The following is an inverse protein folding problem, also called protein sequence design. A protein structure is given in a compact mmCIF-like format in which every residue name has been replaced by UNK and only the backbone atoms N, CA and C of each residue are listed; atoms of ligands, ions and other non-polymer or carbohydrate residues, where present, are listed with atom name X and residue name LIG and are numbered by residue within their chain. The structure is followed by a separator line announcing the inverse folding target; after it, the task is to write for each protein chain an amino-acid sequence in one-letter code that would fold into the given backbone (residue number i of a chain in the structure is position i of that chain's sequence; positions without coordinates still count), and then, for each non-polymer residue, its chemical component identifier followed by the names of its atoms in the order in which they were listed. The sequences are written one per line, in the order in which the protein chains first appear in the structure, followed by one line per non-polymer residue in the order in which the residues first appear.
data_IF_050673420096
#
_entry.id   IF_050673420096
#
_cell.length_a   1.000
_cell.length_b   1.000
_cell.length_c   1.000
_cell.angle_alpha   90.00
_cell.angle_beta   90.00
_cell.angle_gamma   90.00
#
_symmetry.space_group_name_H-M   'P 1'
#
loop_
_entity.id
_entity.type
_entity.pdbx_description
1 polymer ?
#
# COMPACT_ATOMS: atom_id res chain seq x y z
N UNK A 1 -10.94 4.06 7.42
CA UNK A 1 -11.32 5.26 8.07
C UNK A 1 -12.02 4.26 8.96
N UNK A 2 -12.33 4.47 9.60
CA UNK A 2 -13.67 3.99 11.09
C UNK A 2 -14.58 5.51 10.59
N UNK A 3 -15.58 4.98 9.49
CA UNK A 3 -16.36 5.79 9.44
C UNK A 3 -17.78 5.99 11.28
N UNK A 4 -17.54 7.13 12.01
CA UNK A 4 -18.24 7.00 12.77
C UNK A 4 -19.70 6.97 12.33
N UNK A 5 -20.68 5.67 12.41
CA UNK A 5 -21.79 5.84 12.16
C UNK A 5 -22.47 6.64 13.12
N UNK A 6 -22.75 8.11 12.38
CA UNK A 6 -23.17 8.64 13.22
C UNK A 6 -24.90 8.53 12.52
N UNK A 7 -25.57 7.34 14.16
CA UNK A 7 -26.92 7.39 13.46
C UNK A 7 -27.92 8.43 13.69
N UNK A 8 -28.77 8.41 12.64
CA UNK A 8 -30.00 9.48 12.56
C UNK A 8 -31.10 8.82 13.01
N UNK A 9 -30.86 8.81 14.66
CA UNK A 9 -32.10 9.18 15.57
C UNK A 9 -31.38 9.44 16.79
N UNK A 10 -31.33 10.58 17.13
CA UNK A 10 -32.48 11.34 18.48
C UNK A 10 -32.56 13.16 18.20
N UNK A 11 -33.89 13.20 18.27
CA UNK A 11 -34.25 14.17 18.21
C UNK A 11 -34.52 14.86 19.98
N UNK A 12 -33.40 14.77 20.56
CA UNK A 12 -33.25 15.25 21.95
C UNK A 12 -31.89 15.48 22.27
N UNK A 13 -31.64 16.88 22.61
CA UNK A 13 -30.63 17.31 23.16
C UNK A 13 -30.60 17.16 24.36
N UNK A 14 -29.27 15.66 24.90
CA UNK A 14 -28.81 15.45 26.11
C UNK A 14 -27.66 14.77 25.22
N UNK A 15 -26.47 15.49 25.89
CA UNK A 15 -25.64 14.32 26.08
C UNK A 15 -25.18 13.75 27.20
N UNK A 16 -25.65 12.41 27.12
CA UNK A 16 -25.11 11.63 28.20
C UNK A 16 -23.62 10.88 27.86
N UNK A 17 -22.96 11.35 29.18
CA UNK A 17 -21.82 10.64 29.42
C UNK A 17 -21.91 9.26 30.09
N UNK A 18 -21.13 8.34 29.20
CA UNK A 18 -20.89 6.93 29.60
C UNK A 18 -19.93 6.80 30.62
N UNK A 19 -20.50 6.82 32.10
CA UNK A 19 -19.63 6.57 33.40
C UNK A 19 -18.47 5.71 33.42
N UNK A 20 -17.70 5.53 33.71
CA UNK A 20 -16.33 4.24 34.23
C UNK A 20 -17.43 3.35 34.93
N UNK A 21 -17.07 2.21 34.07
CA UNK A 21 -16.98 0.50 35.59
C UNK A 21 -16.16 -0.03 35.48
N UNK A 22 -15.56 0.31 37.58
CA UNK A 22 -15.47 0.04 37.96
C UNK A 22 -14.58 -1.37 38.39
N UNK A 23 -13.36 -1.59 38.29
CA UNK A 23 -12.97 -2.76 38.79
C UNK A 23 -13.14 -3.49 40.21
N UNK A 24 -13.40 -4.93 40.69
CA UNK A 24 -13.52 -5.52 41.61
C UNK A 24 -11.78 -6.03 41.74
N UNK A 25 -11.33 -6.09 43.06
CA UNK A 25 -10.18 -6.51 43.48
C UNK A 25 -10.65 -7.72 44.50
N UNK A 26 -9.85 -8.46 44.36
CA UNK A 26 -10.20 -9.83 45.36
C UNK A 26 -9.22 -10.76 44.42
N UNK A 27 -8.26 -12.18 45.14
CA UNK A 27 -8.18 -12.08 46.16
C UNK A 27 -6.60 -12.96 46.14
N UNK A 28 -5.55 -12.67 46.88
CA UNK A 28 -4.43 -14.38 47.31
C UNK A 28 -4.96 -15.52 47.48
N UNK A 29 -4.80 -16.67 46.81
CA UNK A 29 -4.78 -17.84 47.53
C UNK A 29 -4.32 -18.70 46.27
N UNK A 30 -2.79 -19.20 46.54
CA UNK A 30 -1.90 -20.55 46.03
C UNK A 30 -3.06 -21.44 45.29
N UNK A 31 -2.28 -22.14 44.24
CA UNK A 31 -2.08 -23.78 44.34
C UNK A 31 -1.50 -23.88 43.21
N UNK A 32 -0.62 -25.50 42.93
CA UNK A 32 0.90 -25.26 42.28
C UNK A 32 -0.12 -25.76 41.29
N UNK A 33 0.73 -26.18 39.87
CA UNK A 33 1.32 -26.76 39.03
C UNK A 33 0.51 -27.23 38.00
N UNK A 34 0.54 -26.70 36.70
CA UNK A 34 0.65 -26.85 34.91
C UNK A 34 1.57 -26.54 34.49
N UNK A 35 2.27 -27.25 34.06
CA UNK A 35 2.88 -26.28 32.39
C UNK A 35 1.64 -26.17 31.50
N UNK A 36 1.58 -25.21 31.05
CA UNK A 36 0.32 -25.00 30.04
C UNK A 36 1.20 -26.44 29.01
N UNK A 37 0.40 -26.72 28.25
CA UNK A 37 1.31 -27.15 26.60
C UNK A 37 1.33 -25.96 25.85
N UNK A 38 2.45 -26.06 25.60
CA UNK A 38 3.13 -25.51 24.48
C UNK A 38 2.41 -25.19 23.20
N UNK A 39 1.86 -24.11 23.28
CA UNK A 39 0.74 -24.16 22.01
C UNK A 39 1.58 -24.50 20.46
N UNK A 40 1.67 -25.56 19.89
CA UNK A 40 2.01 -25.94 18.73
C UNK A 40 1.75 -25.15 17.85
N UNK A 41 2.08 -24.01 17.59
CA UNK A 41 2.12 -23.10 16.51
C UNK A 41 1.95 -24.13 15.24
N UNK A 42 0.81 -24.12 14.17
CA UNK A 42 0.98 -24.60 13.34
C UNK A 42 1.00 -23.75 11.96
N UNK A 43 2.25 -24.44 11.52
CA UNK A 43 2.85 -23.59 10.26
C UNK A 43 2.35 -24.37 8.97
N UNK A 44 1.92 -23.57 7.61
CA UNK A 44 1.96 -23.71 6.49
C UNK A 44 2.78 -23.60 5.20
N UNK A 45 2.84 -24.28 5.08
CA UNK A 45 3.85 -24.04 3.63
C UNK A 45 3.08 -23.49 2.67
N UNK A 46 3.78 -22.12 1.88
CA UNK A 46 2.84 -21.38 0.74
C UNK A 46 3.79 -21.90 -0.10
N UNK A 47 2.90 -21.39 -1.47
CA UNK A 47 3.84 -21.26 -2.86
C UNK A 47 4.17 -19.94 -3.08
N UNK A 48 4.18 -18.74 -2.04
CA UNK A 48 5.12 -17.92 -2.27
C UNK A 48 6.16 -17.54 -1.69
N UNK A 49 7.13 -17.51 -2.23
CA UNK A 49 8.65 -17.46 -2.68
C UNK A 49 9.18 -16.41 -1.52
N UNK A 50 10.49 -16.74 -1.14
CA UNK A 50 11.32 -15.44 -0.68
C UNK A 50 12.17 -14.85 -1.93
N UNK A 51 12.70 -13.95 -1.87
CA UNK A 51 13.34 -13.45 -2.97
C UNK A 51 14.66 -13.98 -2.53
N UNK A 52 15.36 -14.37 -3.54
CA UNK A 52 17.23 -15.11 -3.52
C UNK A 52 18.03 -13.35 -3.95
N UNK A 53 19.11 -13.16 -2.91
CA UNK A 53 20.12 -11.93 -3.53
C UNK A 53 20.69 -12.19 -4.81
N UNK A 54 19.74 -11.79 -5.96
CA UNK A 54 20.25 -11.47 -7.44
C UNK A 54 21.14 -10.18 -6.95
N UNK A 55 22.02 -10.08 -6.56
CA UNK A 55 22.65 -9.15 -6.87
C UNK A 55 23.47 -8.51 -7.94
N UNK A 56 22.40 -7.33 -8.33
CA UNK A 56 22.58 -7.14 -9.83
C UNK A 56 23.56 -5.96 -9.44
N UNK A 57 24.50 -5.75 -8.90
CA UNK A 57 25.31 -4.52 -8.80
C UNK A 57 26.04 -4.71 -9.94
N UNK A 58 26.27 -4.15 -11.27
CA UNK A 58 26.60 -3.90 -12.58
C UNK A 58 27.16 -2.15 -13.02
N UNK A 59 28.37 -2.20 -11.84
CA UNK A 59 28.17 -0.89 -11.28
C UNK A 59 29.50 -0.68 -12.30
N UNK A 60 29.47 -0.89 -14.00
CA UNK A 60 30.65 -0.83 -14.41
C UNK A 60 30.52 -0.17 -16.18
N UNK A 61 30.31 0.91 -16.26
CA UNK A 61 30.92 1.87 -17.51
C UNK A 61 30.73 2.85 -17.69
N UNK A 62 31.24 3.90 -16.97
CA UNK A 62 31.72 5.30 -17.67
C UNK A 62 32.94 5.74 -17.56
N UNK A 63 33.91 5.10 -18.53
CA UNK A 63 34.71 5.35 -19.31
C UNK A 63 35.28 4.68 -20.27
N UNK A 64 35.04 5.24 -21.44
CA UNK A 64 35.87 4.82 -22.41
C UNK A 64 36.15 6.67 -23.93
N UNK A 65 37.52 6.80 -23.90
CA UNK A 65 38.07 7.11 -25.05
C UNK A 65 39.56 6.49 -25.02
N UNK A 66 40.09 5.84 -26.11
CA UNK A 66 40.93 6.05 -26.76
C UNK A 66 42.08 4.54 -26.69
N UNK A 67 42.69 3.88 -28.00
CA UNK A 67 43.61 3.80 -28.39
C UNK A 67 43.67 2.05 -28.65
N UNK A 68 43.47 1.64 -29.75
CA UNK A 68 43.61 0.57 -30.31
C UNK A 68 44.78 -0.48 -29.76
N UNK A 69 44.80 -2.08 -29.64
CA UNK A 69 45.99 -2.50 -30.17
C UNK A 69 45.36 -4.50 -30.27
N UNK A 70 45.52 -4.66 -31.27
CA UNK A 70 45.42 -6.31 -31.26
C UNK A 70 46.25 -7.67 -30.56
N UNK A 71 45.95 -8.42 -30.57
CA UNK A 71 46.33 -9.60 -30.29
C UNK A 71 45.15 -10.10 -29.61
N UNK A 72 45.64 -11.89 -30.63
CA UNK A 72 44.83 -13.01 -30.29
C UNK A 72 45.59 -13.86 -28.72
N UNK A 73 43.76 -14.09 -28.26
CA UNK A 73 44.06 -15.38 -27.35
C UNK A 73 42.81 -16.07 -27.37
N UNK A 74 43.13 -17.21 -27.88
CA UNK A 74 42.25 -18.62 -27.63
C UNK A 74 42.05 -19.19 -26.18
N UNK A 75 40.95 -18.90 -25.52
CA UNK A 75 40.35 -18.86 -24.03
C UNK A 75 39.08 -19.83 -24.41
N UNK A 76 39.21 -21.32 -24.48
CA UNK A 76 37.96 -22.17 -24.15
C UNK A 76 37.27 -21.66 -23.08
N UNK A 77 36.33 -21.05 -22.89
CA UNK A 77 35.48 -21.12 -22.04
C UNK A 77 34.23 -22.02 -21.43
N UNK A 78 34.93 -22.54 -20.80
CA UNK A 78 34.30 -23.64 -19.78
C UNK A 78 33.06 -22.80 -18.97
N UNK A 79 32.06 -23.20 -19.73
CA UNK A 79 30.49 -23.05 -19.50
C UNK A 79 30.12 -23.69 -17.75
N UNK A 80 30.60 -22.70 -16.56
CA UNK A 80 30.14 -22.74 -14.90
C UNK A 80 28.50 -22.88 -15.02
N UNK A 81 28.16 -23.83 -14.75
CA UNK A 81 26.77 -24.02 -14.53
C UNK A 81 26.13 -23.04 -13.31
N UNK A 82 25.93 -21.97 -13.79
CA UNK A 82 25.40 -21.32 -12.45
C UNK A 82 24.41 -22.32 -11.60
N UNK A 83 24.54 -22.48 -10.04
CA UNK A 83 24.33 -23.34 -9.33
C UNK A 83 23.45 -22.55 -9.04
N UNK A 84 22.01 -22.66 -9.31
CA UNK A 84 20.93 -22.12 -8.81
C UNK A 84 20.36 -21.62 -7.70
N UNK A 85 20.40 -21.10 -6.42
CA UNK A 85 20.54 -21.62 -4.95
C UNK A 85 18.90 -22.30 -4.78
N UNK A 86 18.93 -23.27 -4.35
CA UNK A 86 17.33 -23.90 -3.64
C UNK A 86 16.48 -22.80 -3.28
N UNK A 87 15.57 -22.45 -4.62
CA UNK A 87 14.49 -21.24 -3.93
C UNK A 87 13.95 -21.70 -2.22
N UNK A 88 13.89 -20.52 -1.82
CA UNK A 88 13.43 -20.21 -0.62
C UNK A 88 11.89 -20.21 -0.56
N UNK A 89 11.56 -20.92 -0.20
CA UNK A 89 9.96 -21.31 0.14
C UNK A 89 9.01 -20.44 1.91
N UNK A 90 8.36 -19.85 1.34
CA UNK A 90 7.65 -18.94 2.65
C UNK A 90 6.85 -19.94 3.56
N UNK A 91 7.20 -20.15 4.94
CA UNK A 91 6.15 -20.56 5.69
C UNK A 91 5.38 -19.85 6.16
N UNK A 92 4.65 -19.83 6.25
CA UNK A 92 3.09 -18.56 7.46
C UNK A 92 2.81 -19.75 8.21
N UNK A 93 2.21 -18.91 9.27
CA UNK A 93 1.36 -19.36 10.57
C UNK A 93 0.03 -19.98 9.59
N UNK A 94 -0.78 -20.84 9.90
CA UNK A 94 -1.76 -21.42 10.00
C UNK A 94 -3.28 -20.53 10.24
N UNK A 95 -4.17 -19.90 8.72
CA UNK A 95 -5.17 -18.91 9.62
C UNK A 95 -5.76 -18.97 10.68
N UNK A 96 -5.81 -20.07 11.31
CA UNK A 96 -6.30 -20.99 12.74
C UNK A 96 -5.55 -20.83 13.83
N UNK A 97 -4.32 -20.35 13.34
CA UNK A 97 -3.06 -20.00 15.05
C UNK A 97 -3.33 -18.75 15.46
N UNK A 98 -3.31 -19.07 16.78
CA UNK A 98 -3.28 -17.83 17.61
C UNK A 98 -1.83 -16.95 17.17
N UNK A 99 -1.54 -17.42 16.75
CA UNK A 99 -0.02 -16.44 16.11
C UNK A 99 -0.03 -15.65 14.60
N UNK A 100 -0.25 -14.38 14.78
CA UNK A 100 0.12 -13.38 14.00
C UNK A 100 1.15 -13.72 13.29
N UNK A 101 1.10 -13.59 11.56
CA UNK A 101 1.97 -13.34 10.64
C UNK A 101 3.28 -12.77 11.28
N UNK A 102 3.01 -11.21 11.83
CA UNK A 102 4.27 -10.32 11.71
C UNK A 102 4.97 -10.60 13.18
N UNK A 103 4.49 -11.16 13.87
CA UNK A 103 4.84 -11.74 14.48
C UNK A 103 6.06 -12.95 14.22
N UNK A 104 5.64 -13.56 13.53
CA UNK A 104 6.78 -14.84 12.72
C UNK A 104 7.62 -14.09 11.92
N UNK A 105 7.22 -13.15 10.75
CA UNK A 105 8.22 -12.37 9.59
C UNK A 105 9.76 -12.06 10.70
N UNK A 106 9.70 -11.80 12.06
CA UNK A 106 11.48 -11.27 12.28
C UNK A 106 12.40 -12.38 12.09
N UNK A 107 11.68 -13.63 12.38
CA UNK A 107 12.49 -14.87 12.14
C UNK A 107 12.98 -15.59 10.98
N UNK A 108 12.17 -14.43 9.85
CA UNK A 108 12.85 -14.87 8.58
C UNK A 108 14.12 -13.71 8.16
N UNK A 109 15.11 -14.32 7.75
CA UNK A 109 16.43 -13.43 8.13
C UNK A 109 16.50 -12.62 6.31
N UNK A 110 15.83 -13.15 5.38
CA UNK A 110 16.11 -12.51 3.80
C UNK A 110 14.93 -11.11 4.13
N UNK A 111 13.48 -11.32 4.97
CA UNK A 111 12.53 -10.29 5.20
C UNK A 111 12.89 -9.51 5.83
N UNK A 112 13.95 -10.19 7.31
CA UNK A 112 14.46 -8.65 8.29
C UNK A 112 15.57 -7.87 7.59
N UNK A 113 16.58 -8.32 6.97
CA UNK A 113 17.42 -7.96 6.31
C UNK A 113 17.10 -7.02 4.99
N UNK A 114 16.06 -7.20 4.50
CA UNK A 114 15.53 -6.39 3.49
C UNK A 114 14.95 -5.51 4.21
N UNK A 115 14.19 -5.59 5.01
CA UNK A 115 13.45 -4.70 6.01
C UNK A 115 14.48 -3.49 6.55
N UNK A 116 15.54 -4.18 7.51
CA UNK A 116 16.42 -3.07 7.42
C UNK A 116 17.06 -2.47 6.74
N UNK A 117 17.47 -2.61 5.78
CA UNK A 117 18.13 -2.10 4.53
C UNK A 117 17.20 -0.84 4.30
N UNK A 118 15.74 -1.56 4.24
CA UNK A 118 14.71 -0.05 3.42
C UNK A 118 14.70 1.04 4.25
N UNK A 119 14.87 0.70 5.85
CA UNK A 119 14.36 1.47 7.07
C UNK A 119 15.48 1.96 7.29
N UNK A 120 16.69 1.44 7.08
CA UNK A 120 18.13 2.51 7.29
C UNK A 120 17.63 3.54 6.89
N UNK A 121 17.08 3.98 5.51
CA UNK A 121 17.41 5.23 4.92
C UNK A 121 16.44 6.35 5.00
N UNK A 122 16.75 7.16 5.23
CA UNK A 122 15.72 8.59 5.22
C UNK A 122 14.61 8.85 3.73
N UNK A 123 13.61 8.84 4.14
CA UNK A 123 12.45 9.22 2.76
C UNK A 123 13.05 10.26 2.19
N UNK A 124 13.03 9.54 0.84
CA UNK A 124 13.26 10.76 -0.32
C UNK A 124 12.06 11.71 -0.38
N UNK A 125 12.40 13.21 -0.29
CA UNK A 125 11.15 13.75 -0.76
C UNK A 125 11.16 14.42 -1.73
N UNK A 126 9.91 14.26 -2.24
CA UNK A 126 8.82 14.36 -3.49
C UNK A 126 8.51 15.78 -3.52
N UNK A 127 8.72 16.73 -4.20
CA UNK A 127 8.11 18.06 -4.08
C UNK A 127 7.83 18.86 -5.45
N UNK A 128 7.72 19.92 -5.66
CA UNK A 128 7.47 20.96 -6.99
C UNK A 128 8.34 20.37 -8.04
N UNK A 129 9.69 20.63 -7.53
CA UNK A 129 10.90 20.62 -8.38
C UNK A 129 11.29 19.12 -8.54
N UNK A 130 10.68 18.42 -8.43
CA UNK A 130 11.20 17.00 -8.39
C UNK A 130 11.07 16.78 -10.12
N UNK A 131 12.46 16.05 -10.34
CA UNK A 131 12.33 15.96 -12.21
C UNK A 131 11.60 14.93 -12.47
N UNK A 132 11.19 13.89 -11.30
CA UNK A 132 10.95 12.46 -12.06
C UNK A 132 9.50 12.47 -12.19
N UNK A 133 9.30 12.04 -13.08
CA UNK A 133 7.70 11.68 -13.73
C UNK A 133 6.91 10.79 -12.61
N UNK A 134 6.16 11.30 -11.12
CA UNK A 134 5.88 10.59 -10.30
C UNK A 134 4.39 10.10 -10.71
N UNK A 135 3.71 9.42 -10.24
CA UNK A 135 2.24 8.89 -10.25
C UNK A 135 1.95 8.27 -9.06
N UNK A 136 1.45 9.22 -8.16
CA UNK A 136 0.97 9.53 -7.08
C UNK A 136 -0.72 8.76 -6.43
N UNK A 137 -0.44 7.57 -5.85
CA UNK A 137 -1.66 6.60 -5.41
C UNK A 137 -2.13 7.16 -4.15
N UNK A 138 -3.32 7.54 -3.98
CA UNK A 138 -4.24 7.79 -2.68
C UNK A 138 -4.53 6.56 -1.92
N UNK A 139 -4.73 6.50 -0.45
CA UNK A 139 -5.42 5.60 0.44
C UNK A 139 -7.04 5.54 -0.50
N UNK A 140 -7.24 3.88 -0.81
CA UNK A 140 -8.60 3.36 -1.61
C UNK A 140 -8.01 3.60 -2.96
N UNK A 141 -6.97 3.81 -3.60
CA UNK A 141 -7.12 3.79 -5.19
C UNK A 141 -5.66 2.18 -5.38
N UNK A 142 -5.62 2.04 -6.70
CA UNK A 142 -4.60 1.22 -7.43
C UNK A 142 -4.39 2.08 -8.54
N UNK A 143 -2.81 1.70 -8.83
CA UNK A 143 -2.42 2.37 -10.05
C UNK A 143 -1.54 1.24 -11.34
N UNK A 144 -1.95 0.95 -12.22
CA UNK A 144 -0.82 0.04 -12.61
C UNK A 144 0.00 1.62 -14.42
N UNK A 145 1.40 0.96 -13.81
CA UNK A 145 1.76 1.62 -14.75
C UNK A 145 3.12 1.02 -15.49
N UNK A 146 3.74 1.45 -16.95
CA UNK A 146 4.86 0.74 -17.43
C UNK A 146 6.20 2.19 -17.03
N UNK A 147 7.17 1.66 -17.43
CA UNK A 147 8.29 2.56 -17.14
C UNK A 147 8.67 3.73 -18.26
N UNK A 148 7.67 3.52 -19.52
CA UNK A 148 7.25 4.38 -20.79
C UNK A 148 6.26 5.80 -20.51
N UNK A 149 5.73 5.37 -19.00
CA UNK A 149 4.38 6.32 -18.84
C UNK A 149 5.06 7.40 -17.54
N UNK A 150 5.61 6.59 -16.28
CA UNK A 150 6.16 7.53 -15.55
C UNK A 150 7.43 6.64 -14.73
N UNK A 151 8.09 7.25 -14.09
CA UNK A 151 9.55 6.91 -14.02
C UNK A 151 9.41 5.95 -12.04
N UNK A 152 8.31 6.68 -11.40
CA UNK A 152 7.99 6.41 -10.18
C UNK A 152 6.37 5.86 -9.98
N UNK A 153 5.89 5.32 -9.01
CA UNK A 153 4.91 4.88 -8.45
C UNK A 153 4.97 5.10 -6.96
N UNK A 154 4.26 5.99 -6.35
CA UNK A 154 4.62 6.53 -4.55
C UNK A 154 3.31 6.44 -4.04
N UNK A 155 3.25 6.38 -2.67
CA UNK A 155 1.77 6.43 -1.98
C UNK A 155 2.80 6.48 -0.49
N UNK A 156 1.73 7.76 0.43
CA UNK A 156 2.45 7.99 1.49
C UNK A 156 1.66 7.89 2.45
N UNK A 157 1.89 8.67 3.68
CA UNK A 157 0.94 8.42 5.26
C UNK A 157 0.40 7.24 5.06
N UNK A 158 0.50 6.20 5.03
CA UNK A 158 1.04 5.29 5.75
C UNK A 158 1.13 4.63 7.16
N UNK A 159 -0.34 5.29 7.78
CA UNK A 159 -0.37 5.14 9.37
C UNK A 159 -0.40 3.57 9.89
N UNK A 160 -1.93 2.90 9.85
CA UNK A 160 -2.41 1.42 10.39
C UNK A 160 -2.70 1.03 8.70
N UNK A 161 -2.53 1.55 7.53
CA UNK A 161 -2.44 1.17 6.42
C UNK A 161 -1.51 0.51 5.45
N UNK A 162 -1.36 -0.38 4.70
CA UNK A 162 -0.10 -0.84 3.89
C UNK A 162 -0.36 -0.04 2.56
N UNK A 163 0.56 0.19 1.55
CA UNK A 163 0.99 0.18 0.64
C UNK A 163 1.70 -1.08 -0.02
N UNK A 164 0.77 -1.44 -1.25
CA UNK A 164 1.60 -3.33 -1.81
C UNK A 164 1.92 -2.54 -3.37
N UNK A 165 3.49 -2.61 -3.50
CA UNK A 165 3.55 -2.69 -4.75
C UNK A 165 4.20 -3.97 -5.43
N UNK A 166 3.40 -4.24 -6.50
CA UNK A 166 3.37 -5.41 -7.72
C UNK A 166 4.36 -5.04 -8.75
N UNK A 167 5.41 -6.16 -9.25
CA UNK A 167 6.13 -5.65 -9.94
C UNK A 167 6.15 -7.60 -11.02
N UNK A 168 5.94 -7.17 -12.55
CA UNK A 168 5.66 -8.52 -12.62
C UNK A 168 6.82 -8.39 -14.31
N UNK A 169 7.74 -9.16 -14.38
CA UNK A 169 8.57 -9.47 -15.07
C UNK A 169 8.21 -10.44 -16.27
N UNK A 170 7.96 -10.31 -17.35
CA UNK A 170 7.65 -11.68 -18.37
C UNK A 170 7.88 -11.56 -19.93
N UNK A 171 7.06 -11.50 -20.61
CA UNK A 171 7.38 -11.67 -22.25
C UNK A 171 7.15 -10.33 -22.50
N UNK A 172 6.41 -9.23 -22.22
CA UNK A 172 6.27 -8.01 -22.41
C UNK A 172 7.55 -6.96 -20.84
N UNK A 173 7.39 -5.57 -21.83
CA UNK A 173 7.75 -5.03 -20.48
C UNK A 173 7.38 -4.70 -19.36
N UNK A 174 7.99 -4.81 -18.26
CA UNK A 174 7.88 -4.48 -17.22
C UNK A 174 6.79 -3.94 -16.59
N UNK A 175 5.43 -4.46 -15.86
CA UNK A 175 4.48 -3.80 -15.23
C UNK A 175 4.88 -3.37 -13.84
N UNK A 176 4.32 -2.66 -13.50
CA UNK A 176 4.34 -1.91 -11.93
C UNK A 176 3.00 -1.83 -11.62
N UNK A 177 2.11 -2.35 -9.91
CA UNK A 177 1.20 -1.83 -9.96
C UNK A 177 1.42 -1.07 -8.44
N UNK A 178 0.74 -0.20 -8.05
CA UNK A 178 0.66 0.13 -6.84
C UNK A 178 -0.65 0.42 -6.19
N UNK A 179 -1.24 -0.09 -4.84
CA UNK A 179 -2.15 0.17 -3.82
C UNK A 179 -1.54 0.70 -2.37
N UNK A 180 -3.02 1.56 -2.23
CA UNK A 180 -2.96 1.86 -0.65
C UNK A 180 -4.07 1.53 0.08
N UNK A 181 -3.80 0.52 0.84
CA UNK A 181 -5.33 -0.48 1.56
C UNK A 181 -5.07 -0.16 2.67
N UNK A 182 -6.31 0.38 3.19
CA UNK A 182 -7.13 0.93 4.89
C UNK A 182 -7.86 -0.24 5.21
N UNK A 183 -7.95 -1.49 4.21
CA UNK A 183 -9.03 -2.53 5.20
C UNK A 183 -8.50 -4.09 4.79
N UNK A 184 -9.08 -4.71 5.54
CA UNK A 184 -9.13 -6.81 4.96
C UNK A 184 -10.15 -6.57 3.94
N UNK A 185 -11.35 -5.63 3.40
CA UNK A 185 -12.07 -6.09 2.77
C UNK A 185 -11.98 -6.21 1.10
N UNK A 186 -10.72 -6.08 0.64
CA UNK A 186 -10.12 -5.37 -0.69
C UNK A 186 -9.93 -7.08 -1.69
N UNK A 187 -9.96 -8.07 -1.43
CA UNK A 187 -9.48 -9.29 -1.77
C UNK A 187 -9.91 -9.43 -3.20
N UNK A 188 -11.01 -9.52 -3.46
CA UNK A 188 -11.21 -9.45 -4.55
C UNK A 188 -10.62 -8.05 -5.88
N UNK A 189 -10.12 -6.68 -5.49
CA UNK A 189 -9.57 -5.75 -5.94
C UNK A 189 -7.77 -6.69 -6.09
N UNK A 190 -7.55 -6.82 -5.02
CA UNK A 190 -6.34 -8.04 -4.98
C UNK A 190 -5.54 -8.32 -5.90
N UNK A 191 -6.86 -9.53 -5.99
CA UNK A 191 -6.96 -10.46 -7.06
C UNK A 191 -6.97 -10.09 -8.53
N UNK A 192 -7.68 -8.95 -8.74
CA UNK A 192 -8.22 -8.96 -10.06
C UNK A 192 -6.86 -7.72 -10.50
N UNK A 193 -6.14 -7.00 -9.39
CA UNK A 193 -4.84 -6.08 -9.62
C UNK A 193 -3.30 -7.38 -10.66
N UNK A 194 -3.50 -8.44 -9.59
CA UNK A 194 -2.71 -10.13 -9.97
C UNK A 194 -3.02 -9.98 -11.24
N UNK A 195 -4.45 -10.09 -11.92
CA UNK A 195 -4.71 -10.62 -13.25
C UNK A 195 -3.94 -9.48 -14.09
N UNK A 196 -4.48 -8.38 -13.60
CA UNK A 196 -3.92 -7.75 -14.64
C UNK A 196 -3.05 -7.66 -15.01
N UNK A 197 -1.72 -8.15 -14.26
CA UNK A 197 -0.29 -8.42 -14.56
C UNK A 197 -0.29 -9.57 -15.59
N UNK A 198 -1.33 -10.66 -15.41
CA UNK A 198 -1.37 -12.05 -16.16
C UNK A 198 -1.51 -11.98 -17.48
N UNK A 199 -2.17 -10.99 -17.41
CA UNK A 199 -2.90 -10.73 -18.98
C UNK A 199 -2.39 -9.46 -19.52
N UNK A 200 -1.62 -8.50 -19.09
CA UNK A 200 -0.45 -7.86 -19.58
C UNK A 200 0.73 -8.55 -20.27
N UNK A 201 1.19 -9.60 -19.46
CA UNK A 201 2.09 -10.48 -20.01
C UNK A 201 1.13 -11.74 -21.01
N UNK A 202 1.94 -12.24 -22.27
CA UNK A 202 1.34 -13.31 -22.86
C UNK A 202 1.02 -14.57 -22.02
N UNK A 203 0.16 -15.26 -22.17
CA UNK A 203 -0.26 -16.32 -21.37
C UNK A 203 0.43 -18.27 -21.79
N UNK A 204 1.81 -17.65 -22.06
CA UNK A 204 2.26 -18.95 -22.79
C UNK A 204 3.55 -19.21 -21.88
N UNK A 205 3.93 -18.15 -20.99
CA UNK A 205 5.35 -18.76 -20.32
C UNK A 205 4.67 -18.04 -19.42
N UNK A 206 4.89 -18.31 -17.80
CA UNK A 206 5.09 -18.28 -16.27
C UNK A 206 5.41 -17.11 -16.03
N UNK A 207 5.07 -16.07 -15.39
CA UNK A 207 6.15 -14.77 -15.25
C UNK A 207 6.08 -14.61 -13.89
N UNK A 208 7.27 -13.82 -13.34
CA UNK A 208 8.03 -13.47 -12.18
C UNK A 208 6.76 -12.63 -11.47
N UNK A 209 6.35 -12.34 -10.32
CA UNK A 209 6.22 -11.34 -9.70
C UNK A 209 6.61 -11.16 -8.44
N UNK A 210 7.24 -9.87 -8.02
CA UNK A 210 7.79 -9.37 -7.14
C UNK A 210 6.67 -8.48 -6.78
N UNK A 211 7.47 -8.74 -5.12
CA UNK A 211 5.89 -8.18 -4.09
C UNK A 211 6.86 -7.49 -3.09
N UNK A 212 6.06 -6.10 -2.99
CA UNK A 212 6.94 -5.26 -1.80
C UNK A 212 6.05 -4.60 -0.81
N UNK A 213 6.05 -4.51 0.47
CA UNK A 213 4.76 -4.39 1.35
C UNK A 213 5.47 -3.41 2.45
N UNK A 214 4.57 -2.19 2.49
CA UNK A 214 5.43 -1.45 3.71
C UNK A 214 3.64 -0.72 4.60
N UNK A 215 3.39 -0.59 5.92
CA UNK A 215 2.86 0.03 6.58
C UNK A 215 2.94 -0.83 7.36
N UNK A 216 0.99 -0.01 8.36
CA UNK A 216 1.15 -0.20 9.85
C UNK A 216 2.18 0.10 10.93
N UNK A 217 1.88 -0.31 11.77
CA UNK A 217 2.55 -0.18 13.20
C UNK A 217 2.19 -0.95 14.22
N UNK A 218 2.81 -1.29 15.32
CA UNK A 218 1.90 -2.02 16.42
C UNK A 218 1.01 -1.09 17.03
N UNK A 219 -0.12 -0.87 16.51
CA UNK A 219 -1.03 -0.51 17.02
C UNK A 219 -1.75 -0.97 18.26
N UNK A 220 -2.95 0.29 18.96
CA UNK A 220 -3.16 -0.57 20.14
C UNK A 220 -4.19 -1.69 19.82
N UNK A 221 -5.18 -0.78 18.81
CA UNK A 221 -6.47 -1.66 18.11
C UNK A 221 -5.92 -2.84 17.33
N UNK A 222 -4.63 -3.20 17.14
CA UNK A 222 -4.73 -3.60 16.46
C UNK A 222 -5.11 -3.85 14.77
N UNK A 223 -5.59 -2.71 14.29
CA UNK A 223 -6.05 -2.83 13.00
C UNK A 223 -4.78 -2.85 11.96
N UNK A 224 -3.33 -2.35 11.81
CA UNK A 224 -2.55 -3.16 11.40
C UNK A 224 -2.26 -3.98 11.32
N UNK A 225 -2.08 -5.11 12.35
CA UNK A 225 -2.22 -6.62 12.50
C UNK A 225 -3.01 -7.16 11.65
N UNK A 226 -4.10 -7.08 11.46
CA UNK A 226 -5.84 -7.63 11.13
C UNK A 226 -5.39 -7.56 9.55
N UNK A 227 -5.33 -6.14 9.15
CA UNK A 227 -4.51 -5.96 7.54
C UNK A 227 -3.77 -7.10 6.68
N UNK A 228 -2.36 -6.95 7.97
CA UNK A 228 -1.10 -7.95 7.98
C UNK A 228 -1.35 -9.13 7.88
N UNK A 229 -2.23 -9.90 8.29
CA UNK A 229 -2.27 -11.58 8.56
C UNK A 229 -3.56 -11.05 7.12
N UNK A 230 -4.22 -11.15 6.89
CA UNK A 230 -5.14 -10.87 6.22
C UNK A 230 -4.37 -10.94 4.38
N UNK A 231 -3.87 -9.73 4.21
CA UNK A 231 -3.23 -9.58 2.83
C UNK A 231 -1.50 -10.30 2.84
N UNK A 232 -1.16 -11.06 3.56
CA UNK A 232 0.27 -12.31 3.87
C UNK A 232 -1.09 -13.40 3.62
N UNK A 233 -2.04 -13.98 4.18
CA UNK A 233 -2.70 -14.91 3.51
C UNK A 233 -3.39 -14.82 2.30
N UNK A 234 -3.75 -14.05 1.94
CA UNK A 234 -4.55 -13.92 0.64
C UNK A 234 -3.44 -13.74 -0.40
N UNK A 235 -2.13 -13.04 -0.31
CA UNK A 235 -1.18 -13.64 -1.41
C UNK A 235 -0.43 -15.08 -0.92
N UNK A 236 -0.58 -15.65 -0.13
CA UNK A 236 0.11 -17.04 0.01
C UNK A 236 -1.11 -17.62 -0.55
N UNK A 237 -2.17 -17.70 -0.57
CA UNK A 237 -3.36 -17.95 -1.36
C UNK A 237 -3.36 -18.15 -2.74
N UNK A 238 -3.57 -16.93 -3.15
CA UNK A 238 -2.97 -16.28 -4.61
C UNK A 238 -2.15 -16.88 -5.38
N UNK A 239 -0.88 -17.14 -4.42
CA UNK A 239 0.46 -17.89 -5.01
C UNK A 239 0.40 -19.45 -5.49
N UNK A 240 -0.43 -19.95 -4.33
CA UNK A 240 -1.27 -21.31 -4.80
C UNK A 240 -2.05 -21.76 -5.96
N UNK A 241 -2.70 -20.77 -5.85
CA UNK A 241 -4.20 -20.81 -7.27
C UNK A 241 -3.57 -20.57 -8.56
N UNK A 242 -2.17 -20.02 -8.50
CA UNK A 242 -2.02 -19.03 -9.91
C UNK A 242 -0.10 -20.14 -9.91
N UNK A 243 -0.05 -20.62 -9.13
CA UNK A 243 1.59 -21.49 -9.12
C UNK A 243 1.65 -22.01 -10.64
N UNK A 244 1.02 -22.34 -11.45
CA UNK A 244 1.51 -23.06 -13.00
C UNK A 244 1.35 -21.88 -13.86
N UNK A 245 1.38 -20.16 -13.68
CA UNK A 245 1.45 -19.46 -14.34
C UNK A 245 1.75 -17.49 -13.79
N UNK A 246 1.91 -17.94 -12.11
CA UNK A 246 2.73 -16.57 -12.10
C UNK A 246 3.56 -17.54 -10.54
N UNK A 247 5.23 -16.84 -10.78
CA UNK A 247 5.99 -16.98 -9.71
C UNK A 247 6.12 -15.68 -9.05
N UNK A 248 5.27 -16.03 -7.28
CA UNK A 248 5.08 -14.96 -6.45
C UNK A 248 6.52 -15.21 -5.69
N UNK A 249 6.88 -13.33 -5.64
CA UNK A 249 8.27 -13.68 -4.60
C UNK A 249 8.01 -12.28 -3.87
N UNK A 250 8.21 -12.62 -2.62
CA UNK A 250 8.04 -11.43 -1.53
C UNK A 250 9.48 -11.39 -1.26
N UNK A 251 9.50 -10.09 -1.57
CA UNK A 251 11.05 -9.53 -1.25
C UNK A 251 11.08 -8.58 -0.39
N UNK A 252 10.32 -7.72 -0.17
CA UNK A 252 10.54 -6.60 0.86
C UNK A 252 9.30 -6.73 1.65
N UNK A 253 8.88 -6.61 3.12
CA UNK A 253 7.82 -6.84 3.88
C UNK A 253 8.40 -6.30 5.43
N UNK A 254 8.00 -4.84 5.22
CA UNK A 254 7.82 -3.84 6.52
C UNK A 254 6.75 -3.46 7.29
N UNK A 255 6.10 -4.20 8.20
CA UNK A 255 4.36 -4.31 8.46
C UNK A 255 4.30 -4.45 9.87
N UNK A 256 2.92 -3.84 10.02
CA UNK A 256 2.98 -4.10 11.67
C UNK A 256 3.89 -3.93 12.14
N UNK A 257 4.33 -4.81 13.46
CA UNK A 257 5.71 -5.13 14.34
C UNK A 257 6.31 -4.53 14.17
N UNK A 258 6.95 -4.96 12.34
CA UNK A 258 7.95 -4.86 11.61
C UNK A 258 8.61 -3.50 11.51
N UNK A 259 7.35 -2.74 11.35
CA UNK A 259 7.81 -1.47 10.79
C UNK A 259 7.27 -0.17 12.51
N UNK A 260 7.35 -1.28 13.51
CA UNK A 260 7.33 0.01 14.07
C UNK A 260 8.63 0.65 14.69
N UNK A 261 8.75 2.07 15.58
CA UNK A 261 9.63 2.40 15.64
C UNK A 261 10.16 2.18 17.53
N UNK A 262 9.29 1.24 18.27
CA UNK A 262 9.44 1.18 19.21
C UNK A 262 8.47 2.39 20.34
N UNK A 263 7.67 2.85 19.86
CA UNK A 263 6.91 4.48 20.31
C UNK A 263 5.29 4.32 19.69
N UNK A 264 4.76 3.37 19.04
CA UNK A 264 3.47 3.13 18.50
C UNK A 264 3.19 3.85 17.26
N UNK A 265 4.67 4.24 16.34
CA UNK A 265 4.84 5.18 15.49
C UNK A 265 5.21 4.10 14.35
N UNK A 266 4.83 4.06 12.91
CA UNK A 266 5.43 3.64 12.20
C UNK A 266 6.79 4.75 11.38
N UNK A 267 7.95 3.46 10.87
CA UNK A 267 8.84 4.12 10.59
C UNK A 267 8.70 4.34 9.16
N UNK A 268 8.23 3.55 8.58
CA UNK A 268 8.23 4.11 6.97
C UNK A 268 6.08 4.16 6.88
N UNK A 269 6.41 5.16 6.09
CA UNK A 269 5.30 5.44 5.95
C UNK A 269 4.72 5.97 4.07
N UNK A 270 5.72 5.49 3.69
CA UNK A 270 5.87 5.75 2.22
C UNK A 270 6.39 5.02 1.52
N UNK A 271 6.08 4.46 0.19
CA UNK A 271 6.90 3.47 -0.59
C UNK A 271 6.52 3.58 -2.21
N UNK A 272 7.89 4.16 -2.64
CA UNK A 272 7.88 4.45 -3.55
C UNK A 272 8.56 3.14 -4.89
N UNK A 273 8.44 3.08 -6.13
CA UNK A 273 8.84 2.01 -6.61
C UNK A 273 9.26 2.89 -7.92
N UNK A 274 10.79 2.94 -8.28
CA UNK A 274 11.58 2.79 -9.79
C UNK A 274 10.97 1.71 -11.03
N UNK A 275 10.12 2.43 -11.43
CA UNK A 275 9.75 1.23 -12.88
C UNK A 275 10.35 0.75 -13.69
N UNK A 276 11.61 1.71 -13.85
CA UNK A 276 12.88 1.09 -14.76
C UNK A 276 13.14 -0.51 -14.41
N UNK A 277 14.05 0.13 -12.99
CA UNK A 277 14.43 -0.61 -11.95
C UNK A 277 14.08 -1.90 -11.13
N UNK A 278 12.67 -1.63 -10.63
CA UNK A 278 11.99 -2.51 -9.73
C UNK A 278 12.35 -2.14 -8.51
N UNK A 279 13.78 -1.14 -8.34
CA UNK A 279 14.07 -0.99 -7.01
C UNK A 279 13.31 0.29 -5.54
N UNK A 280 12.91 -0.67 -4.91
CA UNK A 280 11.81 0.17 -3.63
C UNK A 280 12.71 1.13 -2.85
N UNK A 281 11.76 2.35 -2.16
CA UNK A 281 12.54 2.96 -1.38
C UNK A 281 11.31 3.88 -0.68
N UNK A 282 12.00 4.12 0.85
CA UNK A 282 11.26 5.06 1.56
C UNK A 282 10.80 6.37 1.12
N UNK A 283 9.23 7.16 0.91
CA UNK A 283 9.06 8.49 0.06
C UNK A 283 8.18 9.39 0.93
N UNK A 284 8.21 10.62 1.00
CA UNK A 284 7.34 11.25 1.37
C UNK A 284 7.01 12.30 -0.10
N UNK A 285 5.69 12.82 -0.51
CA UNK A 285 5.62 13.31 -1.19
C UNK A 285 4.36 14.44 -0.82
N UNK A 286 4.95 15.83 -1.31
CA UNK A 286 3.60 17.21 -0.90
C UNK A 286 2.93 16.89 -1.79
N UNK A 287 2.08 17.84 -1.31
CA UNK A 287 0.29 18.07 -2.06
C UNK A 287 0.90 18.47 -3.40
N UNK A 288 2.02 19.15 -3.82
CA UNK A 288 1.92 19.50 -5.35
C UNK A 288 2.48 18.51 -5.81
N UNK A 289 2.62 17.51 -5.36
CA UNK A 289 3.17 16.61 -6.61
C UNK A 289 2.22 15.35 -6.20
N UNK A 290 1.02 15.13 -5.37
CA UNK A 290 -0.12 14.20 -5.15
C UNK A 290 -1.21 14.27 -5.64
N UNK A 291 -1.65 15.35 -6.89
CA UNK A 291 -2.11 15.90 -7.79
C UNK A 291 -2.75 14.24 -8.75
N UNK A 292 -3.27 14.39 -9.97
CA UNK A 292 -4.31 15.84 -10.24
C UNK A 292 -5.44 16.09 -8.69
N UNK A 293 -6.07 16.93 -8.49
CA UNK A 293 -7.00 16.66 -7.33
C UNK A 293 -7.08 16.22 -6.74
N UNK A 294 -6.59 16.15 -5.54
CA UNK A 294 -6.09 15.33 -4.30
C UNK A 294 -7.21 15.40 -3.32
N UNK A 295 -8.01 16.60 -2.99
CA UNK A 295 -9.73 16.69 -2.12
C UNK A 295 -9.97 16.27 -2.77
N UNK A 296 -10.71 15.73 -4.38
CA UNK A 296 -11.63 15.60 -5.06
C UNK A 296 -10.99 13.90 -4.64
N UNK A 297 -10.38 13.26 -5.05
CA UNK A 297 -9.73 12.03 -4.61
C UNK A 297 -9.81 11.40 -3.37
N UNK A 298 -9.21 12.11 -2.46
CA UNK A 298 -9.51 12.22 -0.83
C UNK A 298 -11.34 11.68 -0.45
N UNK A 299 -12.01 12.83 -1.35
CA UNK A 299 -13.39 12.81 -0.81
C UNK A 299 -14.09 11.47 -0.98
N UNK A 300 -13.44 10.61 -2.11
CA UNK A 300 -14.25 9.04 -2.44
C UNK A 300 -14.25 8.42 -0.83
N UNK A 301 -12.96 8.75 0.06
CA UNK A 301 -13.20 7.58 1.16
C UNK A 301 -14.41 8.43 2.15
N UNK A 302 -14.86 9.41 1.97
CA UNK A 302 -15.88 10.19 2.53
C UNK A 302 -17.40 9.97 2.17
N UNK A 303 -17.38 9.51 0.98
CA UNK A 303 -18.73 9.18 0.30
C UNK A 303 -19.71 8.46 0.07
N UNK A 304 -19.68 7.47 1.25
CA UNK A 304 -20.11 6.54 1.21
C UNK A 304 -21.79 6.78 1.30
N UNK A 305 -22.59 6.56 0.09
CA UNK A 305 -24.34 6.46 0.38
C UNK A 305 -24.62 4.98 0.88
N UNK A 306 -25.31 4.90 1.79
CA UNK A 306 -25.74 3.78 2.71
C UNK A 306 -26.37 2.52 1.89
N UNK A 307 -27.02 3.15 0.20
CA UNK A 307 -28.18 2.36 -0.67
C UNK A 307 -27.86 1.07 -1.35
N UNK A 308 -26.16 0.64 -1.55
CA UNK A 308 -25.53 0.07 -2.02
C UNK A 308 -24.17 -0.61 -1.42
N UNK A 309 -24.22 -1.68 -0.60
CA UNK A 309 -22.87 -2.23 -0.02
C UNK A 309 -22.31 -2.82 -1.01
N UNK A 310 -21.68 -2.51 -2.44
CA UNK A 310 -20.48 -2.97 -2.92
C UNK A 310 -19.35 -2.89 -2.06
N UNK A 311 -18.89 -4.26 -2.21
CA UNK A 311 -17.56 -4.64 -1.53
C UNK A 311 -16.93 -3.03 -1.04
N UNK A 312 -16.16 -2.94 -0.29
CA UNK A 312 -14.91 -1.77 -0.35
C UNK A 312 -14.07 -1.70 -1.48
N UNK A 313 -14.15 -0.90 -2.24
CA UNK A 313 -13.48 -1.08 -3.72
C UNK A 313 -12.33 -0.66 -4.04
N UNK A 314 -11.44 -0.56 -4.30
CA UNK A 314 -10.12 0.22 -4.57
C UNK A 314 -10.34 0.55 -6.06
N UNK A 315 -10.09 1.96 -6.18
CA UNK A 315 -10.20 2.70 -7.43
C UNK A 315 -9.38 2.57 -8.43
N UNK A 316 -9.35 1.96 -9.51
CA UNK A 316 -8.17 1.78 -10.69
C UNK A 316 -8.00 3.53 -11.31
N UNK A 317 -7.28 4.41 -10.93
CA UNK A 317 -6.95 5.62 -11.38
C UNK A 317 -6.00 5.82 -12.82
N UNK A 318 -5.10 4.47 -13.01
CA UNK A 318 -4.49 4.65 -14.30
C UNK A 318 -3.80 3.02 -14.58
N UNK A 319 -3.47 2.96 -15.67
CA UNK A 319 -3.56 1.85 -16.55
C UNK A 319 -2.30 1.89 -17.49
N UNK A 320 -1.67 0.49 -17.93
CA UNK A 320 -0.46 0.40 -18.61
C UNK A 320 -1.42 0.63 -20.34
N UNK A 321 -2.24 0.76 -20.44
CA UNK A 321 -2.65 1.21 -21.38
C UNK A 321 -2.76 2.78 -22.04
N UNK A 322 -3.40 3.13 -21.22
CA UNK A 322 -3.22 4.94 -21.22
C UNK A 322 -1.97 5.83 -20.41
N UNK A 323 -1.61 6.85 -20.78
CA UNK A 323 -0.32 7.56 -19.71
C UNK A 323 -1.52 8.42 -18.99
N UNK A 324 -3.12 8.20 -18.95
CA UNK A 324 -3.69 9.26 -18.57
C UNK A 324 -4.28 8.62 -16.71
N UNK A 325 -4.34 9.82 -16.24
CA UNK A 325 -4.80 9.98 -14.90
C UNK A 325 -6.79 9.70 -14.81
N UNK A 326 -7.61 8.95 -14.59
CA UNK A 326 -8.88 8.59 -14.47
C UNK A 326 -9.59 9.00 -13.11
N UNK A 327 -10.35 9.63 -13.04
CA UNK A 327 -11.37 9.60 -12.10
C UNK A 327 -12.58 9.99 -13.06
N UNK A 328 -13.08 8.52 -12.32
CA UNK A 328 -14.07 7.84 -12.74
C UNK A 328 -15.31 8.23 -11.70
N UNK A 329 -16.64 8.66 -12.08
CA UNK A 329 -17.33 9.52 -11.00
C UNK A 329 -17.78 8.68 -10.09
N UNK A 330 -18.41 9.11 -9.10
CA UNK A 330 -19.04 9.00 -7.89
C UNK A 330 -19.80 9.94 -7.11
N UNK A 331 -21.05 9.25 -6.80
CA UNK A 331 -21.87 10.21 -6.15
C UNK A 331 -21.58 10.30 -5.29
N UNK A 332 -21.66 11.56 -4.43
CA UNK A 332 -20.96 12.36 -2.89
C UNK A 332 -22.17 13.82 -2.78
N UNK A 333 -22.31 14.22 -1.24
CA UNK A 333 -23.34 15.03 -1.05
C UNK A 333 -22.62 15.19 0.54
N UNK A 334 -23.03 16.24 0.83
CA UNK A 334 -23.18 16.69 2.40
C UNK A 334 -23.68 15.60 3.29
N UNK A 335 -23.06 15.02 4.97
CA UNK A 335 -23.25 14.13 5.51
C UNK A 335 -23.75 14.96 6.22
N UNK A 336 -25.17 15.01 7.44
CA UNK A 336 -25.28 15.87 8.26
C UNK A 336 -24.05 15.45 9.51
N UNK A 337 -23.96 17.00 9.87
CA UNK A 337 -23.31 16.83 10.82
C UNK A 337 -21.57 17.51 10.07
N UNK A 338 -21.15 17.36 9.33
CA UNK A 338 -20.02 17.38 8.41
C UNK A 338 -19.39 18.96 8.95
N UNK A 339 -20.64 20.26 9.46
CA UNK A 339 -20.37 21.35 9.60
C UNK A 339 -19.54 21.38 10.85
N UNK A 340 -20.66 20.28 11.92
CA UNK A 340 -19.83 20.41 13.41
C UNK A 340 -18.61 19.94 13.21
N UNK A 341 -17.97 18.56 12.99
CA UNK A 341 -17.07 17.81 13.16
C UNK A 341 -16.23 18.68 12.54
N UNK A 342 -15.81 19.59 10.90
CA UNK A 342 -15.08 20.89 10.89
C UNK A 342 -14.89 21.68 11.54
N UNK A 343 -15.52 21.90 12.75
CA UNK A 343 -15.59 23.15 13.90
C UNK A 343 -14.72 22.75 14.95
N UNK A 344 -14.50 21.04 15.20
CA UNK A 344 -13.75 20.32 16.16
C UNK A 344 -12.46 21.07 16.13
N UNK A 345 -11.93 20.95 17.33
CA UNK A 345 -10.03 21.61 17.65
C UNK A 345 -9.73 20.28 16.82
N UNK A 346 -8.50 19.97 17.17
CA UNK A 346 -7.31 18.93 16.20
C UNK A 346 -7.21 18.12 16.99
N UNK A 347 -7.01 18.34 18.27
CA UNK A 347 -6.60 16.62 19.39
C UNK A 347 -8.01 16.37 18.67
N UNK A 348 -9.52 16.94 18.82
CA UNK A 348 -10.55 16.19 18.83
C UNK A 348 -11.37 15.92 17.20
N UNK A 349 -10.31 16.48 16.69
CA UNK A 349 -11.10 15.91 14.74
C UNK A 349 -10.08 14.93 14.40
N UNK A 350 -8.92 14.34 15.37
CA UNK A 350 -7.80 13.46 14.82
C UNK A 350 -8.45 11.94 15.88
N UNK A 351 -8.96 12.43 16.63
CA UNK A 351 -9.62 10.85 17.39
C UNK A 351 -10.86 10.32 16.85
N UNK A 352 -12.01 11.34 15.87
CA UNK A 352 -13.00 11.08 15.19
C UNK A 352 -12.58 10.47 14.17
N UNK A 353 -11.35 10.73 13.64
CA UNK A 353 -11.26 10.46 11.47
C UNK A 353 -10.10 9.72 11.39
N UNK A 354 -8.98 9.71 12.50
CA UNK A 354 -7.76 8.73 12.27
C UNK A 354 -7.96 7.37 12.94
N UNK A 355 -7.46 6.36 12.55
CA UNK A 355 -7.16 4.98 13.19
C UNK A 355 -6.29 5.06 14.13
N UNK A 356 -5.49 6.04 14.33
CA UNK A 356 -4.47 6.21 15.09
C UNK A 356 -3.86 7.52 14.95
N UNK A 357 -4.92 8.45 16.26
CA UNK A 357 -4.44 9.98 16.28
C UNK A 357 -3.19 10.51 16.65
N UNK A 358 -2.21 9.40 17.33
CA UNK A 358 -1.13 10.20 17.92
C UNK A 358 0.05 10.25 16.97
N UNK A 359 0.00 8.91 15.73
CA UNK A 359 0.65 8.85 14.80
C UNK A 359 0.67 9.77 13.00
N UNK A 360 -0.40 9.96 13.25
CA UNK A 360 -0.71 11.31 12.26
C UNK A 360 0.13 12.24 12.10
N UNK A 361 0.26 12.83 10.51
CA UNK A 361 1.07 13.78 9.93
C UNK A 361 0.83 15.34 10.74
N UNK A 362 1.53 16.39 10.52
CA UNK A 362 1.06 17.27 10.97
C UNK A 362 -0.50 17.87 10.32
N UNK A 363 -0.44 18.00 8.57
CA UNK A 363 -1.12 18.10 7.49
C UNK A 363 -2.72 17.54 7.58
N UNK A 364 -2.58 16.48 8.46
CA UNK A 364 -3.54 14.99 8.28
C UNK A 364 -5.55 16.51 8.48
N UNK A 365 -5.24 17.11 9.99
CA UNK A 365 -6.15 17.61 10.32
C UNK A 365 -6.42 18.91 8.89
N UNK A 366 -5.75 19.70 8.82
CA UNK A 366 -6.20 20.42 7.16
C UNK A 366 -6.35 19.54 5.90
N UNK A 367 -6.11 18.97 5.76
CA UNK A 367 -6.62 17.48 4.82
C UNK A 367 -8.03 17.57 4.80
N UNK A 368 -8.19 16.59 6.05
CA UNK A 368 -9.67 16.16 6.24
C UNK A 368 -10.53 17.44 6.65
N UNK A 369 -10.39 18.76 6.91
CA UNK A 369 -11.19 19.97 6.68
C UNK A 369 -11.27 20.56 5.35
N UNK A 370 -10.22 20.31 5.01
CA UNK A 370 -10.47 20.55 3.29
C UNK A 370 -11.39 19.58 2.77
N UNK A 371 -11.44 18.29 2.77
CA UNK A 371 -12.05 17.53 2.04
C UNK A 371 -13.65 17.80 2.30
N UNK A 372 -13.87 17.78 3.85
CA UNK A 372 -15.21 18.04 4.61
C UNK A 372 -15.91 19.53 3.87
N UNK A 373 -15.40 20.27 3.88
CA UNK A 373 -15.74 21.75 2.86
C UNK A 373 -15.90 21.27 1.63
N UNK A 374 -14.96 20.71 0.39
CA UNK A 374 -15.04 20.54 -0.33
C UNK A 374 -16.02 19.89 -0.70
N UNK A 375 -17.04 18.33 0.20
CA UNK A 375 -18.11 17.55 0.18
C UNK A 375 -19.43 18.20 0.68
N UNK A 376 -19.17 19.45 1.65
CA UNK A 376 -20.38 20.55 1.65
C UNK A 376 -20.71 21.68 0.37
N UNK A 377 -19.54 21.93 -0.07
CA UNK A 377 -19.83 23.09 -1.19
C UNK A 377 -20.07 23.02 -2.58
N UNK A 378 -19.42 21.81 -3.01
CA UNK A 378 -19.21 21.25 -4.37
C UNK A 378 -20.72 20.44 -4.32
N UNK A 379 -21.40 20.33 -5.14
CA UNK A 379 -22.42 19.39 -5.42
C UNK A 379 -21.69 18.23 -6.35
N UNK A 380 -21.73 16.99 -5.90
CA UNK A 380 -21.23 16.02 -7.52
C UNK A 380 -21.34 16.03 -8.80
N UNK A 381 -23.00 16.77 -9.17
CA UNK A 381 -23.32 16.99 -10.50
C UNK A 381 -22.09 18.11 -11.01
N UNK A 382 -21.94 19.55 -10.28
CA UNK A 382 -20.86 19.86 -10.80
C UNK A 382 -19.54 19.35 -11.30
N UNK A 383 -19.29 18.40 -10.61
CA UNK A 383 -18.00 17.81 -11.29
C UNK A 383 -18.14 16.24 -12.17
N UNK A 384 -19.05 15.76 -11.99
CA UNK A 384 -19.11 14.53 -12.61
C UNK A 384 -21.03 15.09 -13.83
N UNK A 385 -21.10 15.44 -13.93
CA UNK A 385 -22.44 16.06 -14.48
C UNK A 385 -23.81 15.50 -13.55
N UNK A 386 -25.08 16.35 -14.10
CA UNK A 386 -26.34 15.71 -13.53
C UNK A 386 -26.33 14.41 -13.28
N UNK A 387 -25.63 13.46 -13.94
CA UNK A 387 -26.32 12.13 -14.42
C UNK A 387 -24.94 11.31 -13.09
N UNK A 388 -23.86 11.92 -13.13
CA UNK A 388 -23.07 11.15 -12.23
C UNK A 388 -23.01 10.36 -13.53
N UNK A 389 -22.20 10.52 -14.16
CA UNK A 389 -21.33 10.06 -15.51
C UNK A 389 -19.98 9.81 -16.26
N UNK A 390 -19.93 11.97 -16.39
CA UNK A 390 -18.97 12.48 -16.61
C UNK A 390 -17.40 11.99 -15.78
N UNK A 391 -16.57 10.89 -16.51
CA UNK A 391 -15.71 10.85 -16.07
C UNK A 391 -14.40 12.29 -16.78
N UNK A 392 -13.51 11.88 -16.03
CA UNK A 392 -12.84 13.25 -15.77
C UNK A 392 -11.53 11.94 -16.11
N UNK A 393 -10.74 13.15 -17.19
CA UNK A 393 -9.40 12.50 -17.91
C UNK A 393 -8.31 13.49 -17.74
N UNK A 394 -7.22 13.33 -17.14
CA UNK A 394 -5.80 14.31 -17.28
C UNK A 394 -4.94 13.95 -17.83
N UNK A 395 -3.84 14.69 -18.30
CA UNK A 395 -2.64 14.20 -19.20
C UNK A 395 -1.52 15.50 -18.20
N UNK A 396 -0.39 14.55 -18.62
CA UNK A 396 0.67 15.93 -17.99
C UNK A 396 0.95 16.82 -19.17
N UNK A 397 0.97 17.88 -18.49
CA UNK A 397 1.07 19.28 -19.10
C UNK A 397 2.04 19.56 -20.30
N UNK A 398 3.33 18.63 -19.52
CA UNK A 398 4.73 18.33 -20.60
C UNK A 398 4.88 17.26 -19.94
N UNK A 399 6.21 17.01 -21.28
CA UNK A 399 6.30 15.38 -20.76
C UNK A 399 7.14 14.95 -19.63
N UNK A 400 7.97 16.09 -18.95
CA UNK A 400 8.74 15.88 -17.78
C UNK A 400 7.88 16.50 -16.74
N UNK A 401 6.84 16.74 -16.98
CA UNK A 401 6.03 17.66 -15.33
C UNK A 401 5.19 17.13 -14.79
N UNK A 402 4.90 16.72 -13.03
CA UNK A 402 4.34 16.18 -12.41
C UNK A 402 2.80 17.32 -12.10
N UNK A 403 2.79 18.34 -13.42
CA UNK A 403 1.38 18.86 -13.65
C UNK A 403 0.61 18.14 -14.38
N UNK A 404 -0.83 17.90 -13.79
CA UNK A 404 -1.87 17.19 -14.71
C UNK A 404 -2.91 18.29 -15.31
N UNK A 405 -3.32 18.48 -16.40
CA UNK A 405 -4.54 19.34 -17.23
C UNK A 405 -5.31 18.15 -17.79
N UNK A 406 -6.31 18.82 -16.65
CA UNK A 406 -7.76 18.14 -17.81
C UNK A 406 -7.80 17.99 -19.22
N UNK A 407 -8.17 17.34 -20.01
CA UNK A 407 -8.68 16.76 -21.11
C UNK A 407 -10.09 16.89 -21.50
N UNK A 408 -11.05 17.86 -22.21
CA UNK A 408 -12.06 17.94 -22.71
C UNK A 408 -12.82 16.41 -23.09
#
# INVERSE_FOLDING_TARGET
MVLATIHPSDSCGTLVSLDNGSKPLLHESDFCHGCSPSSVVAYRQTALKLASDDSGLDLSSASSSSSSSSMDNSYSFCSCEQQQQPEKVLFLPAAQSDTPVDEFLPSVPELRDSRDELLAVDPVQFHKASSEKLLYVHQGEVAHALASQCDILVSDRATTCHILALRSVGDKPAMTSLTHIDSDQYETCIRAMIQEHKLHHSSKEAITMEINIVGGFADEEGHSQKISNWLLHLLADIAEEETDSIEMRLKTCAISSMNDSGFQCPIGRGLAIHLATGQVFLAKASSAVAGPHMILRNARLWSSTEEEHPASKLTVIHTAKSNEIVIEPFAFAAIPGMDRLMALPDDILLEYTSTSPCAEEDDFCPTVRSTLRFLLEVPHANVFGRLCDRTLRFVRRCHNSNEWMLVA
#
